data_IF_662771463722
#
_entry.id   IF_662771463722
#
_cell.length_a   1.000
_cell.length_b   1.000
_cell.length_c   1.000
_cell.angle_alpha   90.00
_cell.angle_beta   90.00
_cell.angle_gamma   90.00
#
_symmetry.space_group_name_H-M   'P 1'
#
loop_
_entity.id
_entity.type
_entity.pdbx_description
1 polymer ?
#
# COMPACT_ATOMS: atom_id res chain seq x y z
N UNK A 1 -6.84 15.01 16.80
CA UNK A 1 -7.60 14.64 18.52
C UNK A 1 -8.57 13.39 18.45
N UNK A 2 -9.49 14.05 17.76
CA UNK A 2 -11.02 13.61 17.56
C UNK A 2 -10.82 12.01 17.25
N UNK A 3 -9.85 11.65 15.80
CA UNK A 3 -9.92 10.39 15.16
C UNK A 3 -9.07 9.26 16.38
N UNK A 4 -8.58 9.96 17.28
CA UNK A 4 -7.62 9.07 18.53
C UNK A 4 -8.82 8.94 19.85
N UNK A 5 -9.58 10.35 19.77
CA UNK A 5 -10.48 10.01 20.68
C UNK A 5 -11.73 9.29 20.92
N UNK A 6 -12.15 8.97 19.37
CA UNK A 6 -13.19 8.31 19.34
C UNK A 6 -12.73 7.18 18.47
N UNK A 7 -11.75 6.72 18.48
CA UNK A 7 -11.21 5.51 17.74
C UNK A 7 -11.39 4.58 16.41
N UNK A 8 -11.50 6.26 15.54
CA UNK A 8 -11.91 6.29 14.22
C UNK A 8 -11.14 5.40 13.35
N UNK A 9 -9.73 5.04 13.75
CA UNK A 9 -8.77 4.64 13.35
C UNK A 9 -8.63 3.11 13.52
N UNK A 10 -9.40 2.57 14.28
CA UNK A 10 -9.65 1.48 14.20
C UNK A 10 -11.00 0.77 13.65
N UNK A 11 -12.00 1.60 13.95
CA UNK A 11 -13.03 1.65 12.84
C UNK A 11 -12.42 1.63 11.26
N UNK A 12 -11.99 2.59 10.69
CA UNK A 12 -11.61 2.61 9.82
C UNK A 12 -10.96 1.02 8.86
N UNK A 13 -10.01 0.73 10.02
CA UNK A 13 -9.14 -0.79 10.07
C UNK A 13 -9.88 -1.58 9.66
N UNK A 14 -11.11 -1.54 10.31
CA UNK A 14 -11.74 -2.88 10.69
C UNK A 14 -12.87 -2.90 8.86
N UNK A 15 -12.72 -1.04 8.97
CA UNK A 15 -13.42 -1.61 7.34
C UNK A 15 -13.06 -1.87 6.12
N UNK A 16 -11.55 -2.52 6.57
CA UNK A 16 -10.49 -3.01 5.19
C UNK A 16 -10.87 -4.25 5.04
N UNK A 17 -11.74 -5.34 5.89
CA UNK A 17 -11.85 -6.16 6.28
C UNK A 17 -12.87 -7.02 4.74
N UNK A 18 -12.86 -8.26 4.27
CA UNK A 18 -13.17 -8.59 3.31
C UNK A 18 -14.83 -9.04 3.73
N UNK A 19 -15.67 -8.59 5.14
CA UNK A 19 -16.92 -8.56 5.30
C UNK A 19 -17.76 -7.35 4.78
N UNK A 20 -16.51 -6.04 4.32
CA UNK A 20 -17.21 -4.89 3.93
C UNK A 20 -17.49 -5.28 2.41
N UNK A 21 -18.24 -4.33 2.15
CA UNK A 21 -18.34 -3.94 0.48
C UNK A 21 -16.90 -3.32 -0.30
N UNK A 22 -16.58 -3.50 -1.48
CA UNK A 22 -15.45 -3.32 -2.02
C UNK A 22 -15.03 -1.93 -1.92
N UNK A 23 -16.36 -0.79 -2.27
CA UNK A 23 -15.91 0.34 -2.10
C UNK A 23 -15.87 1.09 -0.79
N UNK A 24 -16.12 0.57 0.00
CA UNK A 24 -15.95 1.28 1.55
C UNK A 24 -14.45 0.17 1.80
N UNK A 25 -14.27 -0.61 1.59
CA UNK A 25 -12.82 -1.03 1.72
C UNK A 25 -11.89 -0.24 0.93
N UNK A 26 -12.13 0.13 -0.64
CA UNK A 26 -11.06 0.84 -0.91
C UNK A 26 -11.04 2.62 -0.40
N UNK A 27 -12.45 2.90 0.30
CA UNK A 27 -12.25 4.27 0.86
C UNK A 27 -11.75 3.92 2.14
N UNK A 28 -11.56 3.57 2.89
CA UNK A 28 -10.87 3.25 4.07
C UNK A 28 -9.28 2.84 3.62
N UNK A 29 -8.69 2.04 2.44
CA UNK A 29 -7.40 2.35 2.36
C UNK A 29 -7.11 3.67 2.17
N UNK A 30 -8.10 4.36 1.30
CA UNK A 30 -7.32 5.48 1.21
C UNK A 30 -7.46 6.82 2.32
N UNK A 31 -8.69 6.45 3.46
CA UNK A 31 -8.59 7.14 4.23
C UNK A 31 -7.38 6.59 5.23
N UNK A 32 -6.41 5.65 5.33
CA UNK A 32 -5.71 4.88 5.81
C UNK A 32 -4.11 5.45 5.04
N UNK A 33 -4.05 5.84 4.07
CA UNK A 33 -2.82 6.18 3.37
C UNK A 33 -3.07 7.92 3.52
N UNK A 34 -4.28 8.47 3.86
CA UNK A 34 -4.28 10.10 3.90
C UNK A 34 -3.56 10.29 5.72
N UNK A 35 -4.16 9.52 6.34
CA UNK A 35 -3.89 9.73 7.64
C UNK A 35 -2.38 9.29 8.35
N UNK A 36 -1.65 8.20 7.36
CA UNK A 36 -0.43 8.11 7.61
C UNK A 36 0.46 9.19 7.31
N UNK A 37 0.67 10.36 6.87
CA UNK A 37 1.05 11.07 6.73
C UNK A 37 0.69 12.55 8.72
N UNK A 38 -0.25 11.52 9.13
CA UNK A 38 -0.73 12.81 10.72
C UNK A 38 0.16 12.16 11.75
N UNK A 39 1.22 12.57 11.91
CA UNK A 39 2.53 12.21 12.87
C UNK A 39 1.60 11.65 13.78
N UNK A 40 0.72 12.18 14.43
CA UNK A 40 0.00 12.12 15.98
C UNK A 40 -0.55 10.17 16.10
N UNK A 41 -1.02 9.94 14.45
CA UNK A 41 -2.00 9.26 14.23
C UNK A 41 -0.31 7.90 14.10
N UNK A 42 0.73 7.78 13.97
CA UNK A 42 2.04 7.01 13.37
C UNK A 42 1.80 5.84 14.33
N UNK A 43 2.33 6.42 16.25
CA UNK A 43 2.33 5.29 16.89
C UNK A 43 1.24 4.33 17.16
N UNK A 44 0.15 5.12 16.99
CA UNK A 44 -1.49 4.27 16.83
C UNK A 44 -1.49 3.23 15.52
N UNK A 45 -1.31 3.87 14.11
CA UNK A 45 -1.50 2.92 13.10
C UNK A 45 -0.43 1.92 13.03
N UNK A 46 0.59 2.08 13.67
CA UNK A 46 2.00 0.66 13.60
C UNK A 46 0.97 0.34 14.84
N UNK A 47 0.75 0.41 15.92
CA UNK A 47 0.03 -0.57 17.25
C UNK A 47 -1.53 -1.15 16.21
N UNK A 48 -2.01 -0.61 16.03
CA UNK A 48 -3.24 -1.01 15.28
C UNK A 48 -2.65 -2.48 14.08
N UNK A 49 -1.89 -2.64 13.65
CA UNK A 49 -1.15 -3.51 11.87
C UNK A 49 -1.72 -2.94 11.05
N UNK A 50 -1.99 -1.52 11.18
CA UNK A 50 -2.46 -0.71 9.53
C UNK A 50 -1.39 -1.12 8.24
N UNK A 51 -0.11 -1.20 9.06
CA UNK A 51 0.85 -1.48 8.10
C UNK A 51 0.84 -3.32 7.47
N UNK A 52 0.61 -3.64 8.02
CA UNK A 52 0.35 -5.21 8.20
C UNK A 52 -0.52 -5.57 6.97
N UNK A 53 -2.01 -5.25 7.20
CA UNK A 53 -3.32 -5.01 6.61
C UNK A 53 -3.08 -4.31 5.08
N UNK A 54 -2.63 -3.15 4.98
CA UNK A 54 -2.17 -2.77 3.82
C UNK A 54 -1.35 -3.83 3.36
N UNK A 55 -0.72 -4.10 3.53
CA UNK A 55 1.27 -4.55 3.09
C UNK A 55 0.27 -5.86 2.25
N UNK A 56 -0.36 -6.66 3.03
CA UNK A 56 -1.32 -7.89 2.84
C UNK A 56 -2.41 -7.81 1.29
N UNK A 57 -3.12 -6.36 1.60
CA UNK A 57 -3.80 -6.21 0.37
C UNK A 57 -3.06 -5.73 -0.56
N UNK A 58 -2.16 -5.08 -0.72
CA UNK A 58 -1.19 -5.19 -2.21
C UNK A 58 -0.39 -5.99 -2.80
N UNK A 59 -0.40 -7.13 -2.06
CA UNK A 59 0.38 -8.69 -2.44
C UNK A 59 -0.79 -9.75 -2.70
N UNK A 60 -1.96 -9.16 -2.40
CA UNK A 60 -3.01 -10.70 -2.57
C UNK A 60 -3.49 -10.60 -3.51
N UNK A 61 -3.23 -11.39 -4.75
CA UNK A 61 -3.62 -11.41 -6.05
C UNK A 61 -5.21 -11.70 -6.52
N UNK A 62 -5.62 -11.97 -5.16
CA UNK A 62 -7.17 -12.63 -5.02
C UNK A 62 -8.45 -11.09 -4.62
N UNK A 63 -7.38 -9.85 -4.37
CA UNK A 63 -8.42 -8.54 -4.22
C UNK A 63 -8.50 -7.71 -5.43
N UNK A 64 -9.49 -7.13 -5.21
CA UNK A 64 -9.89 -5.97 -6.38
C UNK A 64 -9.04 -5.40 -7.11
N UNK A 65 -8.18 -5.44 -7.96
CA UNK A 65 -7.30 -4.30 -9.23
C UNK A 65 -6.96 -2.50 -7.72
N UNK A 66 -8.75 -2.27 -7.78
CA UNK A 66 -8.11 -0.82 -7.26
C UNK A 66 -7.95 -0.67 -6.00
N UNK A 67 -8.18 -1.91 -4.92
CA UNK A 67 -8.02 -2.24 -3.66
C UNK A 67 -6.23 -2.49 -3.44
N UNK A 68 -5.51 -3.13 -4.82
CA UNK A 68 -4.31 -3.66 -4.33
C UNK A 68 -3.80 -1.99 -5.06
N UNK A 69 -4.07 -1.65 -5.92
CA UNK A 69 -3.91 0.36 -6.49
C UNK A 69 -2.94 0.69 -5.04
N UNK A 70 -4.52 1.14 -4.46
CA UNK A 70 -4.58 2.19 -3.29
C UNK A 70 -3.89 1.79 -2.08
N UNK A 71 -3.55 0.34 -2.10
CA UNK A 71 -3.04 -0.09 -0.86
C UNK A 71 -1.36 0.26 -1.20
N UNK A 72 -0.98 -0.15 -2.21
CA UNK A 72 0.32 -0.03 -3.06
C UNK A 72 0.34 1.58 -2.74
N UNK A 73 -0.61 2.91 -2.95
CA UNK A 73 -0.51 3.71 -2.87
C UNK A 73 -0.38 4.57 -1.36
N UNK A 74 -0.98 3.73 -0.42
CA UNK A 74 -0.61 3.74 1.33
C UNK A 74 0.71 3.50 1.54
N UNK A 75 0.95 2.48 0.80
CA UNK A 75 2.46 1.74 1.40
C UNK A 75 3.82 2.77 0.92
N UNK A 76 3.11 3.39 0.35
CA UNK A 76 4.15 5.08 -0.81
C UNK A 76 3.94 6.07 0.57
N UNK A 77 3.15 6.50 0.75
CA UNK A 77 2.78 7.33 2.17
C UNK A 77 3.52 6.64 3.23
N UNK A 78 3.40 5.37 3.74
CA UNK A 78 3.71 5.43 4.56
C UNK A 78 5.88 5.03 4.66
N UNK A 79 5.94 4.66 3.38
CA UNK A 79 7.30 4.83 3.28
C UNK A 79 8.08 6.18 3.42
N UNK A 80 7.14 7.44 2.72
CA UNK A 80 8.30 8.52 2.79
C UNK A 80 7.85 9.36 4.20
N UNK A 81 7.89 8.31 5.59
CA UNK A 81 7.68 8.76 6.97
C UNK A 81 8.61 7.26 7.24
N UNK A 82 9.90 8.34 7.31
CA UNK A 82 10.94 7.00 8.22
C UNK A 82 10.95 6.20 8.90
N UNK A 83 10.40 7.01 9.81
CA UNK A 83 10.28 6.07 10.82
C UNK A 83 9.17 4.59 10.63
N UNK A 84 8.40 4.87 9.67
CA UNK A 84 7.88 3.47 8.86
C UNK A 84 8.43 2.50 8.40
N UNK A 85 9.45 2.94 7.72
CA UNK A 85 10.51 2.32 7.18
C UNK A 85 11.17 1.13 7.33
N UNK A 86 11.40 0.74 8.42
CA UNK A 86 12.05 -0.18 9.55
C UNK A 86 10.86 -1.09 9.72
N UNK A 87 9.52 -0.63 10.23
CA UNK A 87 8.47 -1.18 10.19
C UNK A 87 8.07 -1.78 8.63
N UNK A 88 8.16 -1.06 7.46
CA UNK A 88 7.58 -1.80 6.41
C UNK A 88 8.73 -2.86 5.80
N UNK A 89 10.26 -2.74 5.84
CA UNK A 89 11.33 -3.29 6.03
C UNK A 89 11.37 -5.00 7.05
N UNK A 90 11.03 -4.88 8.51
CA UNK A 90 11.00 -5.70 8.97
C UNK A 90 9.16 -6.22 8.41
N UNK A 91 8.24 -5.86 8.07
CA UNK A 91 7.13 -6.70 7.53
C UNK A 91 7.18 -6.97 6.20
N UNK A 92 8.12 -7.19 5.72
CA UNK A 92 8.28 -7.70 4.15
C UNK A 92 8.01 -7.16 3.01
N UNK A 93 8.16 -5.65 3.21
CA UNK A 93 7.75 -4.33 2.24
C UNK A 93 8.54 -4.80 0.60
N UNK A 94 10.17 -6.22 0.65
CA UNK A 94 10.80 -6.76 -0.05
C UNK A 94 10.14 -7.11 -0.61
N UNK A 95 9.09 -8.26 0.00
CA UNK A 95 8.58 -9.01 -1.00
C UNK A 95 7.52 -8.68 -2.07
N UNK A 96 7.12 -7.32 -1.81
CA UNK A 96 6.04 -6.71 -2.80
C UNK A 96 6.77 -6.74 -4.09
N UNK A 97 8.08 -6.69 -4.56
CA UNK A 97 8.69 -6.44 -5.67
C UNK A 97 9.10 -7.89 -5.89
N UNK A 98 9.10 -9.11 -5.59
CA UNK A 98 9.00 -10.12 -6.13
C UNK A 98 7.65 -10.23 -6.75
N UNK A 99 6.81 -10.29 -6.05
CA UNK A 99 5.28 -10.58 -6.36
C UNK A 99 4.38 -10.10 -7.74
N UNK A 100 6.05 -8.83 -7.99
CA UNK A 100 5.38 -8.34 -9.24
C UNK A 100 6.04 -7.79 -10.58
N UNK A 101 7.11 -8.85 -10.01
CA UNK A 101 8.21 -9.20 -10.85
C UNK A 101 7.93 -10.59 -11.96
N UNK A 102 7.12 -11.42 -11.31
CA UNK A 102 6.53 -12.78 -11.86
C UNK A 102 5.65 -12.22 -12.44
N UNK A 103 4.75 -11.17 -12.24
CA UNK A 103 3.31 -10.87 -13.69
C UNK A 103 4.29 -10.42 -14.91
N UNK A 104 5.09 -10.06 -14.81
CA UNK A 104 5.84 -9.28 -16.45
C UNK A 104 6.52 -10.80 -16.93
N UNK A 105 6.56 -11.66 -16.44
CA UNK A 105 7.30 -12.77 -17.00
C UNK A 105 6.24 -14.34 -17.11
N UNK A 106 5.61 -13.60 -18.99
CA UNK A 106 5.55 -14.47 -20.29
C UNK A 106 4.02 -13.34 -20.36
N UNK A 107 4.38 -11.99 -21.51
CA UNK A 107 2.50 -11.87 -22.29
C UNK A 107 3.53 -11.56 -23.64
N UNK A 108 3.04 -12.48 -24.41
CA UNK A 108 3.28 -12.38 -26.21
C UNK A 108 2.61 -10.77 -26.68
N UNK A 109 4.09 -10.17 -27.09
CA UNK A 109 3.88 -8.48 -27.48
C UNK A 109 3.06 -8.32 -28.76
N UNK A 110 2.46 -9.50 -29.37
CA UNK A 110 2.19 -8.83 -30.34
C UNK A 110 0.82 -9.35 -30.47
N UNK A 111 -0.23 -9.21 -29.40
CA UNK A 111 -1.60 -8.50 -28.78
C UNK A 111 -1.99 -7.57 -28.70
N UNK A 112 -1.44 -6.05 -29.23
CA UNK A 112 -1.70 -5.28 -29.32
C UNK A 112 -2.70 -4.29 -29.83
N UNK A 113 -4.25 -4.55 -29.31
CA UNK A 113 -4.94 -3.85 -29.91
C UNK A 113 -6.53 -3.56 -29.25
N UNK A 114 -6.53 -3.07 -27.82
CA UNK A 114 -7.21 -2.30 -27.03
C UNK A 114 -6.95 -1.29 -26.09
N UNK A 115 -6.54 -0.12 -26.06
CA UNK A 115 -5.46 0.61 -24.43
C UNK A 115 -6.67 -0.39 -23.09
N UNK A 116 -6.86 -0.93 -22.87
CA UNK A 116 -7.82 -2.00 -22.01
C UNK A 116 -7.34 -1.03 -20.94
N UNK A 117 -8.50 -0.60 -19.60
CA UNK A 117 -8.35 -0.04 -18.17
C UNK A 117 -7.25 -0.98 -17.54
N UNK A 118 -6.85 -1.96 -17.80
CA UNK A 118 -6.36 -3.12 -16.72
C UNK A 118 -4.61 -2.94 -17.03
N UNK A 119 -4.55 -2.33 -18.01
CA UNK A 119 -2.78 -1.87 -18.64
C UNK A 119 -2.39 -0.30 -18.08
N UNK A 120 -3.50 0.63 -17.53
CA UNK A 120 -3.51 1.62 -16.75
C UNK A 120 -2.84 1.32 -15.78
N UNK A 121 -4.21 0.53 -14.97
CA UNK A 121 -3.91 0.39 -13.40
C UNK A 121 -2.98 -0.72 -13.37
N UNK A 122 -2.37 -1.53 -14.53
CA UNK A 122 -1.29 -2.05 -14.24
C UNK A 122 0.24 -0.94 -14.10
N UNK A 123 0.15 -0.02 -15.09
CA UNK A 123 1.16 1.18 -14.93
C UNK A 123 1.50 1.95 -13.83
N UNK A 124 -0.10 2.29 -13.42
CA UNK A 124 -0.16 2.97 -11.92
C UNK A 124 0.39 1.85 -10.65
N UNK A 125 0.36 0.60 -10.54
CA UNK A 125 0.98 -0.21 -9.77
C UNK A 125 2.39 -0.46 -9.71
N UNK A 126 2.63 -0.74 -10.98
CA UNK A 126 4.10 -0.24 -10.94
C UNK A 126 4.98 0.99 -11.26
N UNK A 127 4.23 2.09 -10.99
CA UNK A 127 4.62 3.22 -10.88
C UNK A 127 4.80 4.01 -9.35
N UNK A 128 3.52 3.05 -8.73
CA UNK A 128 3.81 3.11 -7.01
C UNK A 128 4.58 1.91 -6.19
N UNK A 129 5.18 1.16 -6.65
CA UNK A 129 5.73 0.47 -6.46
C UNK A 129 7.56 1.08 -6.70
N UNK A 130 7.50 1.55 -7.87
CA UNK A 130 8.76 2.43 -8.00
C UNK A 130 9.24 3.08 -7.23
N UNK A 131 8.08 4.30 -6.81
CA UNK A 131 7.74 5.75 -5.78
C UNK A 131 8.70 4.65 -4.35
N UNK A 132 7.91 3.33 -3.64
CA UNK A 132 7.91 2.55 -2.37
C UNK A 132 9.52 2.42 -2.88
N UNK A 133 10.06 1.95 -3.69
CA UNK A 133 11.39 1.54 -3.80
C UNK A 133 12.68 2.53 -3.57
N UNK A 134 12.14 4.07 -4.58
CA UNK A 134 12.55 4.87 -4.33
C UNK A 134 12.80 5.73 -2.75
N UNK A 135 11.77 5.67 -2.08
CA UNK A 135 11.23 6.03 -0.69
C UNK A 135 12.44 5.24 0.18
N UNK A 136 12.26 3.84 -0.08
CA UNK A 136 13.28 3.32 0.65
C UNK A 136 14.39 3.24 0.91
N UNK A 137 15.36 3.47 -0.31
CA UNK A 137 16.34 3.97 -0.74
C UNK A 137 16.93 5.36 -0.10
N UNK A 138 15.88 6.42 -0.28
CA UNK A 138 16.09 7.63 0.27
C UNK A 138 16.43 7.51 1.30
N UNK A 139 15.64 6.77 2.10
CA UNK A 139 15.13 6.89 3.84
C UNK A 139 15.39 5.44 4.76
N UNK A 140 16.06 4.68 3.88
CA UNK A 140 16.00 3.44 4.84
C UNK A 140 17.69 2.76 4.44
N UNK A 141 17.96 3.28 3.52
CA UNK A 141 19.10 2.07 2.76
C UNK A 141 20.32 3.34 2.92
N UNK A 142 20.65 4.25 2.96
CA UNK A 142 21.54 5.25 2.61
C UNK A 142 22.74 5.16 4.12
N UNK A 143 21.61 4.37 5.14
CA UNK A 143 22.61 3.97 6.17
C UNK A 143 23.24 5.30 7.66
N UNK A 144 23.04 6.63 6.90
CA UNK A 144 23.30 7.79 7.96
C UNK A 144 22.19 8.30 9.09
N UNK A 145 22.45 7.22 10.26
CA UNK A 145 22.25 7.31 11.33
C UNK A 145 22.86 8.46 12.11
#
# INVERSE_FOLDING_TARGET
KEIIDHNLLNIILNMTDKSYDKEMRVNSVIAISLLSNCESLRDPMHTLGAIDAILKMSMDPQEPMELRLFSTLAIVHFALNKQSINVLIEKGVMDLFDSFRDEDGEKDWDSQSVMSKDLEDQNILQTNISWIFLALCNNGISGLQ
#
